data_IF_857462667332
#
_entry.id   IF_857462667332
#
_cell.length_a   1.000
_cell.length_b   1.000
_cell.length_c   1.000
_cell.angle_alpha   90.00
_cell.angle_beta   90.00
_cell.angle_gamma   90.00
#
_symmetry.space_group_name_H-M   'P 1'
#
loop_
_entity.id
_entity.type
_entity.pdbx_description
1 polymer ?
#
# COMPACT_ATOMS: atom_id res chain seq x y z
N UNK A 1 -23.31 -51.78 16.83
CA UNK A 1 -24.02 -52.27 15.68
C UNK A 1 -24.72 -50.83 14.90
N UNK A 2 -24.16 -50.55 13.97
CA UNK A 2 -24.89 -49.60 12.86
C UNK A 2 -25.35 -50.47 11.72
N UNK A 3 -26.73 -50.66 11.27
CA UNK A 3 -26.78 -50.85 9.91
C UNK A 3 -27.87 -49.73 9.25
N UNK A 4 -27.26 -49.90 7.65
CA UNK A 4 -27.84 -49.48 6.34
C UNK A 4 -27.49 -48.48 5.84
N UNK A 5 -26.76 -48.45 4.86
CA UNK A 5 -26.72 -49.20 3.69
C UNK A 5 -27.32 -48.26 2.75
N UNK A 6 -26.58 -47.78 1.50
CA UNK A 6 -26.46 -47.14 0.00
C UNK A 6 -27.10 -48.34 -0.87
N UNK A 7 -27.44 -47.62 -2.24
CA UNK A 7 -27.20 -48.27 -2.95
C UNK A 7 -26.46 -47.50 -3.96
N UNK A 8 -25.36 -48.23 -4.79
CA UNK A 8 -24.67 -47.89 -6.19
C UNK A 8 -25.46 -47.95 -7.36
N UNK A 9 -24.87 -47.26 -8.70
CA UNK A 9 -24.16 -47.81 -9.67
C UNK A 9 -24.11 -46.40 -10.26
N UNK A 10 -23.30 -46.49 -11.46
CA UNK A 10 -22.48 -47.92 -12.04
C UNK A 10 -21.31 -47.12 -12.86
N UNK A 11 -19.88 -47.33 -13.12
CA UNK A 11 -18.90 -46.82 -14.45
C UNK A 11 -19.60 -47.63 -15.32
N UNK A 12 -18.74 -46.74 -16.79
CA UNK A 12 -18.38 -47.16 -17.95
C UNK A 12 -17.53 -46.23 -18.61
N UNK A 13 -16.51 -46.62 -18.93
CA UNK A 13 -15.71 -46.17 -20.23
C UNK A 13 -15.60 -47.26 -21.06
N UNK A 14 -14.16 -47.47 -21.74
CA UNK A 14 -13.76 -45.85 -22.72
C UNK A 14 -13.41 -46.52 -24.33
N UNK A 15 -13.62 -45.41 -25.07
CA UNK A 15 -13.90 -45.79 -26.45
C UNK A 15 -12.71 -45.26 -27.53
N UNK A 16 -11.87 -45.71 -28.39
CA UNK A 16 -10.78 -45.40 -28.81
C UNK A 16 -10.60 -45.07 -30.22
N UNK A 17 -9.83 -44.02 -30.87
CA UNK A 17 -9.27 -43.73 -31.90
C UNK A 17 -10.19 -43.15 -33.15
N UNK A 18 -9.60 -42.00 -33.43
CA UNK A 18 -9.16 -42.56 -35.15
C UNK A 18 -8.93 -40.91 -35.61
N UNK A 19 -7.05 -40.88 -36.58
CA UNK A 19 -6.85 -39.79 -37.72
C UNK A 19 -6.77 -39.84 -38.59
N UNK A 20 -7.28 -38.86 -39.28
CA UNK A 20 -6.68 -38.38 -40.95
C UNK A 20 -6.77 -37.42 -41.07
N UNK A 21 -5.47 -36.19 -41.16
CA UNK A 21 -5.05 -36.10 -42.69
C UNK A 21 -5.12 -34.97 -43.22
N UNK A 22 -4.08 -34.12 -43.75
CA UNK A 22 -4.56 -32.87 -44.39
C UNK A 22 -4.70 -32.96 -46.14
N UNK A 23 -5.25 -31.62 -46.34
CA UNK A 23 -4.66 -31.34 -48.05
C UNK A 23 -4.92 -29.37 -48.33
N UNK A 24 -3.53 -29.05 -48.89
CA UNK A 24 -3.34 -27.51 -49.00
C UNK A 24 -4.15 -27.16 -50.34
N UNK A 25 -3.95 -25.58 -50.91
CA UNK A 25 -3.83 -25.13 -51.81
C UNK A 25 -3.05 -23.71 -52.25
N UNK A 26 -2.52 -24.12 -53.17
CA UNK A 26 -1.83 -22.94 -53.37
C UNK A 26 -2.06 -23.08 -54.84
N UNK A 27 -2.32 -21.64 -55.09
CA UNK A 27 -2.61 -20.91 -56.73
C UNK A 27 -1.61 -20.01 -57.33
N UNK A 28 -0.23 -20.28 -58.27
CA UNK A 28 0.37 -19.17 -57.78
C UNK A 28 0.17 -18.31 -59.47
N UNK A 29 1.14 -17.12 -59.45
CA UNK A 29 1.49 -16.66 -60.83
C UNK A 29 0.92 -15.94 -61.72
N UNK A 30 1.19 -14.52 -61.71
CA UNK A 30 1.96 -13.93 -62.58
C UNK A 30 2.25 -12.45 -62.60
N UNK A 31 3.93 -12.34 -62.58
CA UNK A 31 4.68 -10.87 -62.11
C UNK A 31 4.24 -9.45 -63.38
N UNK A 32 4.56 -8.24 -62.94
CA UNK A 32 5.18 -7.53 -63.51
C UNK A 32 6.22 -6.72 -63.23
N UNK A 33 7.30 -6.44 -63.54
CA UNK A 33 8.11 -5.31 -62.73
C UNK A 33 8.29 -4.44 -63.57
N UNK A 34 9.01 -3.27 -62.74
CA UNK A 34 9.42 -2.16 -63.51
C UNK A 34 9.86 -1.46 -62.82
N UNK A 35 10.54 -0.78 -62.50
CA UNK A 35 12.41 -0.34 -62.20
C UNK A 35 12.04 1.11 -61.24
N UNK A 36 13.17 0.59 -60.21
CA UNK A 36 13.65 1.50 -59.02
C UNK A 36 13.90 2.85 -59.50
N UNK A 37 13.21 4.22 -58.94
CA UNK A 37 14.35 5.25 -58.75
C UNK A 37 14.56 5.37 -57.30
N UNK A 38 15.96 5.41 -57.39
CA UNK A 38 16.76 6.12 -55.85
C UNK A 38 16.08 7.31 -56.04
N UNK A 39 15.60 7.91 -54.69
CA UNK A 39 15.76 8.68 -53.87
C UNK A 39 16.76 8.86 -52.40
N UNK A 40 17.23 9.76 -51.92
CA UNK A 40 17.76 10.05 -51.28
C UNK A 40 17.84 10.18 -50.05
N UNK A 41 18.99 9.43 -49.00
CA UNK A 41 18.41 9.78 -47.74
C UNK A 41 18.43 10.49 -47.15
N UNK A 42 17.11 11.06 -46.54
CA UNK A 42 17.51 11.93 -45.56
C UNK A 42 16.91 11.60 -44.17
N UNK A 43 17.73 11.85 -43.24
CA UNK A 43 17.83 11.37 -41.80
C UNK A 43 16.25 11.30 -41.17
N UNK A 44 16.10 10.41 -40.56
CA UNK A 44 14.68 10.09 -39.94
C UNK A 44 15.14 11.05 -38.54
N UNK A 45 14.15 11.94 -37.84
CA UNK A 45 14.45 12.35 -36.29
C UNK A 45 14.48 10.76 -35.86
N UNK A 46 14.99 10.74 -35.10
CA UNK A 46 15.43 10.13 -33.88
C UNK A 46 14.40 9.93 -32.80
N UNK A 47 13.53 9.31 -32.99
CA UNK A 47 12.39 8.85 -31.59
C UNK A 47 13.11 9.10 -30.47
N UNK A 48 12.99 10.14 -29.79
CA UNK A 48 12.80 10.22 -28.44
C UNK A 48 12.41 8.73 -28.04
N UNK A 49 12.99 7.84 -27.46
CA UNK A 49 13.02 6.62 -26.60
C UNK A 49 12.36 7.60 -25.30
N UNK A 50 10.75 6.97 -25.30
CA UNK A 50 10.18 7.15 -24.22
C UNK A 50 10.80 6.13 -23.07
N UNK A 51 11.37 7.46 -22.09
CA UNK A 51 12.13 7.10 -20.76
C UNK A 51 10.78 6.39 -20.08
N UNK A 52 9.92 5.11 -19.57
CA UNK A 52 9.26 4.47 -19.53
C UNK A 52 9.11 5.44 -17.82
N UNK A 53 7.92 6.47 -17.95
CA UNK A 53 7.40 6.98 -16.36
C UNK A 53 7.98 6.00 -15.51
N UNK A 54 8.44 6.43 -14.46
CA UNK A 54 8.66 5.35 -13.08
C UNK A 54 7.28 5.02 -12.71
N UNK A 55 6.40 3.75 -12.81
CA UNK A 55 5.25 3.46 -12.09
C UNK A 55 4.99 4.29 -10.75
N UNK A 56 4.54 5.45 -10.30
CA UNK A 56 4.45 5.69 -9.18
C UNK A 56 4.02 5.24 -8.09
N UNK A 57 2.84 4.65 -8.66
CA UNK A 57 1.12 4.21 -8.30
C UNK A 57 0.54 5.13 -7.52
N UNK A 58 0.36 6.42 -8.43
CA UNK A 58 -0.11 7.96 -7.95
C UNK A 58 -1.44 7.85 -8.50
N UNK A 59 -2.57 8.14 -8.01
CA UNK A 59 -3.54 7.99 -8.41
C UNK A 59 -3.75 9.52 -9.47
N UNK A 60 -4.76 9.54 -10.26
CA UNK A 60 -4.67 10.55 -11.45
C UNK A 60 -5.85 11.56 -10.23
N UNK A 61 -5.39 12.96 -11.20
CA UNK A 61 -6.39 14.07 -10.31
C UNK A 61 -8.18 13.68 -10.67
N UNK A 62 -8.43 12.86 -11.74
CA UNK A 62 -9.22 12.44 -11.61
C UNK A 62 -10.48 11.68 -10.13
N UNK A 63 -9.07 10.68 -10.01
CA UNK A 63 -9.45 10.31 -8.45
C UNK A 63 -9.76 11.38 -7.23
N UNK A 64 -8.92 12.28 -7.44
CA UNK A 64 -9.34 13.12 -6.18
C UNK A 64 -10.32 14.60 -6.41
N UNK A 65 -10.75 14.24 -7.84
CA UNK A 65 -11.87 14.96 -7.91
C UNK A 65 -11.48 16.60 -8.26
N UNK A 66 -12.61 17.64 -7.82
CA UNK A 66 -12.76 18.34 -8.23
C UNK A 66 -12.07 19.43 -6.94
N UNK A 67 -11.14 19.99 -7.09
CA UNK A 67 -10.17 20.58 -6.34
C UNK A 67 -10.74 22.46 -6.09
N UNK A 68 -10.82 22.73 -7.17
CA UNK A 68 -11.40 23.87 -7.41
C UNK A 68 -12.69 24.47 -6.31
N UNK A 69 -13.37 23.50 -6.29
CA UNK A 69 -14.35 23.08 -5.28
C UNK A 69 -14.53 23.21 -3.95
N UNK A 70 -12.49 23.23 -3.32
CA UNK A 70 -12.58 23.23 -1.80
C UNK A 70 -12.89 24.53 -1.26
N UNK A 71 -13.66 25.17 -0.30
CA UNK A 71 -13.31 26.47 0.04
C UNK A 71 -12.02 26.91 1.13
N UNK A 72 -11.99 28.60 1.00
CA UNK A 72 -10.41 28.79 1.73
C UNK A 72 -10.91 28.33 3.41
N UNK A 73 -9.59 27.66 3.35
CA UNK A 73 -9.47 27.28 5.15
C UNK A 73 -9.80 29.32 5.85
N UNK A 74 -10.37 29.25 6.85
CA UNK A 74 -10.01 29.97 7.99
C UNK A 74 -9.42 30.03 9.13
N UNK A 75 -8.82 28.87 9.21
CA UNK A 75 -7.93 28.53 9.66
C UNK A 75 -6.24 28.37 9.08
N UNK A 76 -5.91 27.00 9.26
CA UNK A 76 -4.78 26.92 8.69
C UNK A 76 -4.80 25.86 7.52
N UNK A 77 -5.83 24.84 7.57
CA UNK A 77 -5.67 24.42 6.13
C UNK A 77 -6.78 23.86 5.76
N UNK A 78 -7.47 23.22 4.76
CA UNK A 78 -8.64 23.13 4.28
C UNK A 78 -8.56 21.85 4.71
N UNK A 79 -9.22 20.42 5.23
CA UNK A 79 -9.26 19.03 4.71
C UNK A 79 -10.85 18.71 4.19
N UNK A 80 -10.56 17.85 3.23
CA UNK A 80 -11.87 17.40 2.74
C UNK A 80 -11.61 15.39 2.59
N UNK A 81 -12.66 15.00 2.73
CA UNK A 81 -12.49 13.84 2.70
C UNK A 81 -13.11 12.82 1.61
N UNK A 82 -12.70 12.13 1.07
CA UNK A 82 -13.01 11.61 -0.44
C UNK A 82 -13.73 10.09 0.23
N UNK A 83 -14.77 10.02 -0.70
CA UNK A 83 -15.23 8.46 -0.94
C UNK A 83 -14.85 8.08 -2.13
N UNK A 84 -13.94 6.48 -2.13
CA UNK A 84 -13.06 6.13 -2.57
C UNK A 84 -13.65 4.78 -2.30
N UNK A 85 -14.61 4.23 -1.80
CA UNK A 85 -15.37 2.93 -1.39
C UNK A 85 -15.58 2.63 -2.78
N UNK A 86 -15.79 2.25 -3.64
CA UNK A 86 -15.74 1.97 -5.22
C UNK A 86 -17.49 1.47 -5.03
N UNK A 87 -18.39 2.54 -4.64
CA UNK A 87 -20.03 2.52 -4.67
C UNK A 87 -20.13 1.29 -2.95
N UNK A 88 -19.27 0.57 -2.36
CA UNK A 88 -19.83 -0.08 -1.42
C UNK A 88 -20.26 0.58 -0.05
N UNK A 89 -19.94 1.96 0.05
CA UNK A 89 -20.17 2.71 1.28
C UNK A 89 -21.01 3.83 0.46
N UNK A 90 -22.11 4.97 0.83
CA UNK A 90 -22.66 5.85 0.77
C UNK A 90 -22.08 6.88 1.09
N UNK A 91 -22.12 8.13 0.66
CA UNK A 91 -21.27 9.02 1.44
C UNK A 91 -21.82 9.47 3.02
N UNK A 92 -23.11 9.11 3.63
CA UNK A 92 -23.70 8.77 5.13
C UNK A 92 -23.03 7.83 5.62
N UNK A 93 -22.34 7.14 5.24
CA UNK A 93 -21.94 5.96 5.62
C UNK A 93 -19.92 5.59 5.65
N UNK A 94 -19.34 6.77 5.08
CA UNK A 94 -18.16 7.59 5.26
C UNK A 94 -18.43 8.81 6.20
N UNK A 95 -17.34 7.55 7.32
CA UNK A 95 -17.31 8.68 8.83
C UNK A 95 -16.06 9.32 8.55
N UNK A 96 -15.53 10.65 9.25
CA UNK A 96 -14.39 10.83 10.05
C UNK A 96 -14.71 11.21 11.59
N UNK A 97 -13.70 11.16 12.24
CA UNK A 97 -13.57 11.37 13.58
C UNK A 97 -12.14 12.02 14.12
N UNK A 98 -12.49 13.60 14.73
CA UNK A 98 -11.22 14.41 15.07
C UNK A 98 -12.11 15.43 15.76
N UNK A 99 -10.81 15.40 17.43
CA UNK A 99 -11.16 16.47 18.38
C UNK A 99 -12.62 16.33 19.03
N UNK A 100 -12.47 15.05 18.82
CA UNK A 100 -13.65 14.98 19.65
C UNK A 100 -15.33 14.42 18.90
N UNK A 101 -15.43 14.98 17.42
CA UNK A 101 -16.45 15.32 17.00
C UNK A 101 -16.18 13.80 16.11
N UNK A 102 -16.94 13.53 15.32
CA UNK A 102 -18.17 12.49 14.32
C UNK A 102 -18.73 12.84 13.43
N UNK A 103 -19.26 12.69 12.00
CA UNK A 103 -19.48 13.13 11.29
C UNK A 103 -19.53 12.39 10.22
N UNK A 104 -20.47 11.80 9.13
CA UNK A 104 -20.69 11.56 8.10
C UNK A 104 -20.07 12.30 7.01
N UNK A 105 -19.28 11.86 6.00
CA UNK A 105 -18.84 12.96 4.90
C UNK A 105 -20.05 13.48 4.18
N UNK A 106 -21.59 12.92 3.94
CA UNK A 106 -22.47 13.74 3.56
C UNK A 106 -23.30 14.86 4.25
N UNK A 107 -23.05 14.53 5.77
CA UNK A 107 -23.15 16.09 6.69
C UNK A 107 -21.98 17.23 6.22
N UNK A 108 -20.60 16.40 6.47
CA UNK A 108 -19.51 17.58 6.75
C UNK A 108 -18.58 16.84 6.06
N UNK A 109 -18.08 17.14 4.76
CA UNK A 109 -16.91 16.53 3.84
C UNK A 109 -16.00 17.72 4.25
N UNK A 110 -16.05 18.63 4.84
CA UNK A 110 -15.25 19.61 5.27
C UNK A 110 -14.77 19.93 6.73
N UNK A 111 -13.15 19.94 6.97
CA UNK A 111 -13.27 20.43 8.34
C UNK A 111 -11.88 21.20 7.73
N UNK A 112 -12.36 22.83 8.23
CA UNK A 112 -11.17 23.52 8.35
C UNK A 112 -10.57 23.86 9.77
N UNK A 113 -9.22 23.33 9.50
CA UNK A 113 -8.35 22.64 10.29
C UNK A 113 -7.17 23.53 10.94
N UNK A 114 -7.67 23.52 12.74
CA UNK A 114 -6.65 24.72 13.53
C UNK A 114 -5.53 24.16 13.91
N UNK A 115 -4.68 24.40 14.33
CA UNK A 115 -3.13 24.23 14.81
C UNK A 115 -3.58 23.00 15.72
N UNK A 116 -2.42 22.39 16.01
CA UNK A 116 -2.99 21.17 16.63
C UNK A 116 -1.33 20.54 16.87
N UNK A 117 -1.19 19.74 17.92
CA UNK A 117 0.43 19.14 18.19
C UNK A 117 0.33 17.67 18.66
N UNK A 118 -0.63 17.11 18.44
CA UNK A 118 -0.73 15.95 18.01
C UNK A 118 -1.98 15.20 17.44
N UNK A 119 -2.26 15.50 16.39
CA UNK A 119 -3.69 14.97 15.95
C UNK A 119 -3.71 13.19 15.63
N UNK A 120 -4.51 12.49 15.41
CA UNK A 120 -5.46 11.57 15.15
C UNK A 120 -6.75 11.76 14.34
N UNK A 121 -7.00 11.51 12.89
CA UNK A 121 -8.20 11.88 12.71
C UNK A 121 -8.63 9.90 12.18
N UNK A 122 -9.43 9.61 12.60
CA UNK A 122 -9.64 8.14 12.41
C UNK A 122 -11.09 8.49 11.29
N UNK A 123 -11.00 7.26 10.26
CA UNK A 123 -11.74 7.00 9.70
C UNK A 123 -12.39 5.74 9.89
N UNK A 124 -14.34 5.77 9.63
CA UNK A 124 -14.92 4.30 10.07
C UNK A 124 -15.82 4.33 8.63
N UNK A 125 -16.17 2.82 8.18
CA UNK A 125 -17.33 2.90 7.07
C UNK A 125 -18.16 1.73 7.51
N UNK A 126 -19.70 2.27 7.11
CA UNK A 126 -21.31 1.47 7.49
C UNK A 126 -21.35 2.32 8.85
N UNK A 127 -20.90 2.73 9.99
CA UNK A 127 -20.96 3.30 11.23
C UNK A 127 -19.93 4.02 12.15
N UNK A 128 -20.78 5.10 12.65
CA UNK A 128 -19.50 6.29 13.33
C UNK A 128 -18.30 4.99 14.45
N UNK A 129 -18.20 4.32 14.54
CA UNK A 129 -17.53 3.65 15.74
C UNK A 129 -17.09 2.13 15.39
N UNK A 130 -17.43 2.11 13.67
CA UNK A 130 -17.39 0.37 13.46
C UNK A 130 -15.73 0.14 13.47
N UNK A 131 -15.77 -1.61 13.52
CA UNK A 131 -14.72 -2.20 13.25
C UNK A 131 -13.84 -2.36 11.44
N UNK A 132 -14.44 -1.92 10.87
CA UNK A 132 -13.93 -1.30 9.74
C UNK A 132 -13.35 0.50 9.41
N UNK A 133 -12.25 0.27 10.08
CA UNK A 133 -11.57 1.72 10.46
C UNK A 133 -9.95 1.78 11.06
N UNK A 134 -9.75 3.00 10.21
CA UNK A 134 -8.07 3.30 10.03
C UNK A 134 -7.94 4.66 10.26
N UNK A 135 -6.47 5.01 10.26
CA UNK A 135 -6.29 6.76 10.79
C UNK A 135 -4.97 7.18 9.95
N UNK A 136 -5.02 8.81 9.73
CA UNK A 136 -3.98 9.41 9.87
C UNK A 136 -3.50 10.24 10.84
N UNK A 137 -2.52 10.15 10.71
CA UNK A 137 -1.48 11.13 11.96
C UNK A 137 -0.83 12.11 11.39
N UNK A 138 -1.26 13.19 12.44
CA UNK A 138 -0.30 14.81 11.94
C UNK A 138 -0.11 15.75 13.04
N UNK A 139 0.62 16.79 12.99
CA UNK A 139 0.67 18.14 12.88
C UNK A 139 0.18 19.17 12.46
N UNK A 140 -0.19 20.25 12.90
CA UNK A 140 -0.49 21.46 12.10
C UNK A 140 0.06 22.37 13.25
N UNK A 141 1.26 22.75 12.66
CA UNK A 141 1.69 24.19 13.14
C UNK A 141 1.01 25.30 12.76
N UNK A 142 1.24 26.62 12.84
CA UNK A 142 0.50 28.00 12.26
C UNK A 142 0.53 27.96 11.11
N UNK A 143 1.13 27.45 10.53
CA UNK A 143 1.99 27.40 9.22
C UNK A 143 2.72 26.54 8.13
N UNK A 144 2.49 25.15 8.84
CA UNK A 144 3.08 24.11 8.45
C UNK A 144 2.16 22.59 8.67
N UNK A 145 2.12 22.19 7.44
CA UNK A 145 1.47 20.82 7.82
C UNK A 145 2.49 19.82 7.73
N UNK A 146 2.64 18.47 8.66
CA UNK A 146 3.00 17.67 9.03
C UNK A 146 2.10 16.25 8.74
N UNK A 147 2.21 15.35 8.57
CA UNK A 147 1.49 14.32 8.74
C UNK A 147 1.72 12.86 7.37
N UNK A 148 1.12 11.75 7.68
CA UNK A 148 1.07 10.55 7.29
C UNK A 148 0.09 9.71 7.37
N UNK A 149 -0.62 8.84 6.42
CA UNK A 149 -1.12 7.28 6.66
C UNK A 149 0.08 6.40 7.43
N UNK A 150 -0.47 5.35 7.80
CA UNK A 150 0.37 4.62 8.85
C UNK A 150 -0.25 3.01 8.80
N UNK A 151 0.91 2.40 9.14
CA UNK A 151 0.73 0.83 8.81
C UNK A 151 0.97 0.23 10.54
N UNK A 152 1.80 1.13 10.96
CA UNK A 152 2.51 1.05 12.23
C UNK A 152 1.78 -0.35 12.97
N UNK A 153 0.56 0.28 13.35
CA UNK A 153 -0.27 -0.97 13.96
C UNK A 153 -0.73 -2.06 12.95
N UNK A 154 -1.44 -1.42 12.18
CA UNK A 154 -2.54 -2.27 11.00
C UNK A 154 -2.88 -1.73 9.56
N UNK A 155 -2.76 -2.30 8.99
CA UNK A 155 -4.22 -2.09 7.86
C UNK A 155 -5.26 -2.47 7.84
N UNK A 156 -6.00 -1.25 8.45
CA UNK A 156 -7.50 -0.95 8.27
C UNK A 156 -8.12 -1.39 7.39
N UNK A 157 -8.29 0.63 6.43
CA UNK A 157 -9.04 0.70 5.52
C UNK A 157 -7.58 1.42 4.47
N UNK A 158 -8.46 1.87 3.10
CA UNK A 158 -7.47 2.15 2.23
C UNK A 158 -7.26 3.34 2.64
N UNK A 159 -6.14 4.02 2.69
CA UNK A 159 -5.82 5.72 2.43
C UNK A 159 -5.04 6.02 1.76
N UNK A 160 -5.26 7.18 1.40
CA UNK A 160 -4.40 7.91 0.53
C UNK A 160 -4.58 9.44 1.01
N UNK A 161 -3.35 10.35 0.73
CA UNK A 161 -3.67 12.00 1.07
C UNK A 161 -2.85 12.60 -0.22
N UNK A 162 -3.43 14.02 -0.67
CA UNK A 162 -2.76 14.53 -1.36
C UNK A 162 -2.55 16.15 -0.63
N UNK A 163 -1.64 16.60 -0.47
CA UNK A 163 -1.13 17.90 -0.08
C UNK A 163 -0.78 18.48 -0.88
N UNK A 164 -1.71 19.88 -0.48
CA UNK A 164 -1.21 21.09 -1.60
C UNK A 164 -1.08 22.99 -0.59
N UNK A 165 -0.21 23.63 -1.15
CA UNK A 165 0.24 24.65 -0.69
C UNK A 165 0.53 25.90 -1.48
N UNK A 166 -0.16 26.83 -0.76
CA UNK A 166 -0.37 27.86 -1.99
C UNK A 166 1.15 28.31 -2.77
N UNK A 167 1.86 27.90 -2.61
CA UNK A 167 3.45 28.02 -3.24
C UNK A 167 3.10 26.96 -4.69
N UNK A 168 2.08 26.28 -4.71
CA UNK A 168 2.00 25.20 -5.68
C UNK A 168 2.64 24.08 -5.68
N UNK A 169 3.24 23.46 -4.40
CA UNK A 169 3.69 22.06 -4.09
C UNK A 169 2.18 21.63 -3.90
N UNK A 170 2.52 20.25 -4.22
CA UNK A 170 1.32 19.41 -4.58
C UNK A 170 1.87 17.60 -4.24
N UNK A 171 1.60 17.03 -3.70
CA UNK A 171 2.15 15.86 -3.51
C UNK A 171 1.32 14.57 -2.98
N UNK A 172 1.10 13.21 -3.11
CA UNK A 172 0.21 12.39 -2.90
C UNK A 172 1.33 11.02 -2.04
N UNK A 173 0.52 10.69 -1.26
CA UNK A 173 1.42 9.32 -0.02
C UNK A 173 -0.06 8.61 -0.11
N UNK A 174 0.10 7.57 0.53
CA UNK A 174 -0.42 6.58 1.06
C UNK A 174 -0.63 5.07 0.24
N UNK A 175 -2.01 4.67 0.33
CA UNK A 175 -1.72 2.81 -1.03
C UNK A 175 -1.40 3.63 -2.36
N UNK A 176 -1.43 3.13 -3.15
CA UNK A 176 -1.21 2.99 -4.44
C UNK A 176 -2.89 3.06 -5.07
N UNK A 177 -2.87 3.63 -6.56
CA UNK A 177 -3.93 3.77 -7.30
C UNK A 177 -4.48 2.60 -7.51
N UNK A 178 -3.94 1.29 -7.85
CA UNK A 178 -3.79 -0.30 -8.54
C UNK A 178 -5.04 -0.93 -6.78
N UNK A 179 -4.23 -0.45 -6.19
CA UNK A 179 -5.06 -1.21 -4.42
C UNK A 179 -6.57 -0.10 -4.42
N UNK A 180 -6.53 0.62 -4.56
CA UNK A 180 -7.99 1.71 -4.39
C UNK A 180 -9.25 0.64 -5.68
N UNK A 181 -8.34 0.78 -6.75
CA UNK A 181 -8.55 0.00 -7.93
C UNK A 181 -9.68 -1.11 -7.40
N UNK A 182 -9.40 -2.15 -6.57
CA UNK A 182 -9.77 -3.56 -6.39
C UNK A 182 -10.50 -3.28 -5.02
N UNK A 183 -11.53 -4.16 -5.04
CA UNK A 183 -12.31 -4.38 -3.66
C UNK A 183 -10.85 -4.96 -2.49
N UNK A 184 -11.17 -4.39 -1.03
CA UNK A 184 -10.49 -4.36 0.12
C UNK A 184 -10.16 -6.04 0.23
N UNK A 185 -10.81 -6.88 0.12
CA UNK A 185 -10.86 -8.16 0.24
C UNK A 185 -9.50 -8.82 -1.05
N UNK A 186 -9.45 -8.12 -2.10
CA UNK A 186 -8.12 -8.73 -2.86
C UNK A 186 -6.58 -7.52 -2.06
N UNK A 187 -6.40 -6.88 -1.57
CA UNK A 187 -5.62 -6.55 -0.89
C UNK A 187 -5.27 -7.58 0.18
N UNK A 188 -6.17 -8.25 1.24
CA UNK A 188 -6.15 -9.64 1.79
C UNK A 188 -5.60 -10.48 0.97
N UNK A 189 -5.97 -11.29 0.12
CA UNK A 189 -5.94 -12.14 -1.15
C UNK A 189 -4.24 -11.67 -1.44
N UNK A 190 -3.86 -10.28 -2.50
CA UNK A 190 -2.72 -10.39 -2.40
C UNK A 190 -1.59 -10.32 -1.12
N UNK A 191 -1.97 -9.61 0.05
CA UNK A 191 -0.81 -9.65 1.24
C UNK A 191 -0.51 -11.34 1.56
N UNK A 192 -2.01 -12.53 1.48
CA UNK A 192 -1.46 -13.99 1.97
C UNK A 192 -1.00 -14.39 0.50
N UNK A 193 -0.65 -13.91 -0.64
CA UNK A 193 -0.02 -14.84 -1.91
C UNK A 193 1.50 -14.22 -2.32
N UNK A 194 1.50 -12.85 -1.38
CA UNK A 194 3.00 -12.38 -1.62
C UNK A 194 3.81 -12.59 -0.35
N UNK A 195 3.38 -12.39 0.68
CA UNK A 195 4.55 -12.69 2.00
C UNK A 195 4.45 -14.09 2.07
N UNK A 196 5.92 -14.15 2.71
CA UNK A 196 6.31 -16.03 3.02
C UNK A 196 5.50 -16.36 4.43
N UNK A 197 5.18 -17.51 4.14
CA UNK A 197 4.27 -18.54 5.39
C UNK A 197 4.27 -17.65 6.58
N UNK A 198 5.69 -17.17 7.28
CA UNK A 198 5.44 -16.31 8.65
C UNK A 198 4.75 -15.60 8.62
N UNK A 199 4.62 -14.68 7.50
CA UNK A 199 3.52 -13.51 7.55
C UNK A 199 2.07 -13.81 7.50
N UNK A 200 1.33 -15.05 6.57
CA UNK A 200 0.05 -15.06 6.27
C UNK A 200 -0.92 -15.49 7.22
N UNK A 201 -0.50 -15.59 8.31
CA UNK A 201 -1.69 -15.67 9.71
C UNK A 201 -1.92 -14.42 9.91
N UNK A 202 -1.26 -12.66 9.81
CA UNK A 202 -1.65 -11.34 9.79
C UNK A 202 -2.79 -11.61 9.32
N UNK A 203 -3.24 -12.04 7.84
CA UNK A 203 -4.37 -11.66 7.05
C UNK A 203 -5.65 -12.54 7.55
N UNK A 204 -5.70 -13.09 8.66
CA UNK A 204 -6.55 -14.19 9.06
C UNK A 204 -6.72 -13.92 10.41
N UNK A 205 -5.75 -13.18 11.67
CA UNK A 205 -6.09 -13.61 12.39
C UNK A 205 -6.97 -12.42 13.16
N UNK A 206 -6.68 -11.01 12.80
CA UNK A 206 -8.65 -10.57 12.97
C UNK A 206 -8.81 -10.36 11.66
N UNK A 207 -9.17 -10.97 10.77
CA UNK A 207 -10.04 -10.86 9.30
C UNK A 207 -11.14 -10.46 10.12
N UNK A 208 -12.23 -10.09 9.61
CA UNK A 208 -12.22 -9.39 8.44
C UNK A 208 -11.52 -7.96 8.46
N UNK A 209 -11.63 -7.73 9.67
CA UNK A 209 -11.31 -6.30 10.14
C UNK A 209 -10.20 -5.54 10.08
N UNK A 210 -8.91 -5.98 9.93
CA UNK A 210 -7.62 -5.74 9.61
C UNK A 210 -6.43 -6.71 9.31
N UNK A 211 -5.73 -6.63 8.97
CA UNK A 211 -4.06 -7.33 8.93
C UNK A 211 -3.15 -6.18 10.21
N UNK A 212 -3.10 -6.97 11.11
CA UNK A 212 -2.29 -6.32 12.48
C UNK A 212 -0.82 -6.38 11.78
N UNK A 213 0.31 -5.54 12.45
CA UNK A 213 1.71 -5.67 12.23
C UNK A 213 1.82 -6.32 12.53
N UNK A 214 3.38 -7.49 13.09
CA UNK A 214 4.16 -8.49 13.32
C UNK A 214 3.48 -8.39 14.63
N UNK A 215 4.62 -7.83 15.56
CA UNK A 215 4.43 -7.62 16.96
C UNK A 215 3.40 -7.20 17.42
N UNK A 216 2.22 -6.86 16.61
CA UNK A 216 0.57 -6.81 17.27
C UNK A 216 0.13 -8.44 17.11
N UNK A 217 0.05 -9.31 16.55
CA UNK A 217 0.17 -10.61 16.37
C UNK A 217 0.62 -11.53 17.12
N UNK A 218 -0.17 -12.42 17.93
CA UNK A 218 0.19 -13.46 18.62
C UNK A 218 1.74 -14.66 17.88
N UNK A 219 1.31 -14.58 16.71
CA UNK A 219 2.17 -15.69 16.48
C UNK A 219 3.61 -14.78 16.44
N UNK A 220 4.04 -13.54 16.24
CA UNK A 220 5.48 -12.86 16.70
C UNK A 220 5.51 -12.40 17.75
N UNK A 221 4.65 -12.53 19.03
CA UNK A 221 4.70 -12.14 20.07
C UNK A 221 5.58 -13.12 21.22
N UNK A 222 5.91 -12.79 22.53
CA UNK A 222 6.37 -14.02 23.42
C UNK A 222 5.14 -15.31 23.16
N UNK A 223 6.28 -16.41 22.99
CA UNK A 223 5.32 -17.97 23.08
C UNK A 223 4.77 -18.31 21.65
N UNK A 224 5.14 -17.13 20.64
CA UNK A 224 4.51 -17.60 19.36
C UNK A 224 5.44 -18.75 18.34
N UNK A 225 4.59 -18.60 17.48
CA UNK A 225 5.76 -20.08 16.51
C UNK A 225 6.63 -18.85 16.01
N UNK A 226 6.97 -17.82 15.29
CA UNK A 226 7.58 -16.87 14.94
C UNK A 226 8.00 -15.62 16.14
N UNK A 227 8.54 -16.08 17.21
CA UNK A 227 8.69 -15.04 18.25
C UNK A 227 10.34 -14.88 18.13
N UNK A 228 10.95 -15.75 17.51
CA UNK A 228 12.03 -15.96 17.06
C UNK A 228 12.70 -15.64 15.95
N UNK A 229 11.75 -15.24 14.79
CA UNK A 229 12.25 -15.01 13.22
C UNK A 229 13.40 -14.15 13.43
N UNK A 230 13.40 -13.20 13.66
CA UNK A 230 14.86 -11.91 13.81
C UNK A 230 15.89 -12.38 14.91
N UNK A 231 15.77 -12.89 15.84
CA UNK A 231 16.81 -13.39 16.61
C UNK A 231 18.29 -13.73 16.49
N UNK A 232 17.89 -14.58 15.88
CA UNK A 232 19.49 -15.29 15.08
C UNK A 232 20.32 -14.09 14.41
N UNK A 233 19.39 -13.48 13.22
CA UNK A 233 19.70 -12.31 12.66
C UNK A 233 20.56 -11.05 13.33
N UNK A 234 19.50 -10.80 14.54
CA UNK A 234 19.61 -8.95 15.41
C UNK A 234 20.99 -9.19 15.88
N UNK A 235 21.29 -10.87 16.76
CA UNK A 235 22.29 -10.81 17.22
C UNK A 235 23.56 -11.32 16.45
N UNK A 236 23.10 -11.42 15.15
CA UNK A 236 24.58 -11.38 14.06
C UNK A 236 25.87 -9.87 14.20
N UNK A 237 24.73 -8.82 14.65
CA UNK A 237 25.13 -7.77 14.62
C UNK A 237 24.95 -6.95 16.18
N UNK A 238 24.81 -7.64 17.13
CA UNK A 238 24.58 -7.49 18.20
C UNK A 238 23.47 -6.93 19.18
N UNK A 239 22.49 -7.20 19.09
CA UNK A 239 21.26 -7.08 19.52
C UNK A 239 20.44 -8.20 20.04
N UNK A 240 20.05 -8.22 20.98
CA UNK A 240 19.77 -9.34 21.69
C UNK A 240 17.79 -8.97 21.74
N UNK A 241 17.54 -8.66 20.97
CA UNK A 241 16.14 -8.83 20.78
C UNK A 241 14.94 -9.69 20.50
N UNK A 242 13.97 -10.33 20.98
CA UNK A 242 12.64 -10.78 20.12
C UNK A 242 11.90 -10.17 19.34
N UNK A 243 11.52 -10.86 18.03
CA UNK A 243 10.72 -10.50 17.05
C UNK A 243 10.24 -9.59 17.19
N UNK A 244 9.33 -9.22 17.99
CA UNK A 244 8.06 -8.41 18.38
C UNK A 244 9.09 -7.13 18.60
N UNK A 245 9.91 -7.08 19.11
CA UNK A 245 10.85 -5.70 19.41
C UNK A 245 11.67 -5.28 18.41
N UNK A 246 11.99 -6.39 17.48
CA UNK A 246 12.95 -5.74 16.35
C UNK A 246 11.89 -5.19 15.36
N UNK A 247 10.40 -5.69 15.00
CA UNK A 247 9.44 -5.17 14.18
C UNK A 247 8.40 -4.12 14.72
N UNK A 248 8.78 -3.49 16.25
CA UNK A 248 8.18 -2.47 16.74
C UNK A 248 9.05 -1.61 17.62
N UNK A 249 10.46 -1.71 16.59
CA UNK A 249 11.22 -0.86 17.15
C UNK A 249 11.23 -0.36 18.41
N UNK A 250 11.36 -1.36 19.41
CA UNK A 250 10.92 -1.38 21.22
C UNK A 250 12.61 -1.82 22.00
N UNK A 251 12.28 -1.99 22.88
CA UNK A 251 13.48 -2.65 23.75
C UNK A 251 15.08 -1.61 23.13
N UNK A 252 15.73 -1.88 23.47
CA UNK A 252 17.09 -1.42 23.23
C UNK A 252 16.97 -1.11 21.63
N UNK A 253 15.90 -1.21 20.67
CA UNK A 253 16.14 -0.32 19.40
C UNK A 253 14.96 0.85 19.39
N UNK A 254 14.29 1.36 20.65
CA UNK A 254 13.41 2.50 21.16
C UNK A 254 14.40 3.99 20.68
N UNK A 255 15.79 3.51 20.66
CA UNK A 255 16.48 4.72 20.93
C UNK A 255 18.06 4.94 19.13
N UNK A 256 17.22 4.11 18.74
CA UNK A 256 18.40 3.60 17.42
C UNK A 256 17.35 2.87 15.98
N UNK A 257 16.85 4.46 16.01
CA UNK A 257 16.40 4.47 14.49
C UNK A 257 16.91 3.70 13.41
N UNK A 258 18.32 4.12 12.99
CA UNK A 258 18.98 3.52 11.84
C UNK A 258 19.10 2.09 12.60
N UNK A 259 19.50 1.59 13.52
CA UNK A 259 19.57 -0.33 13.40
C UNK A 259 18.47 -0.78 13.11
N UNK A 260 17.43 -0.55 13.86
CA UNK A 260 15.74 -0.99 13.87
C UNK A 260 15.53 -0.76 12.48
N UNK A 261 15.46 0.12 11.70
CA UNK A 261 15.67 0.54 10.28
C UNK A 261 15.89 -0.99 9.38
N UNK A 262 17.51 -1.02 9.30
CA UNK A 262 18.03 -1.85 9.26
C UNK A 262 18.02 -3.29 9.33
N UNK A 263 17.71 -3.65 10.67
CA UNK A 263 17.19 -4.99 11.27
C UNK A 263 15.77 -5.27 10.30
N UNK A 264 15.19 -4.28 10.10
CA UNK A 264 13.29 -4.57 9.63
C UNK A 264 13.60 -4.89 8.04
N UNK A 265 14.83 -3.93 7.60
CA UNK A 265 14.75 -4.25 5.63
C UNK A 265 15.96 -5.43 5.60
N UNK A 266 16.62 -5.77 6.62
CA UNK A 266 17.69 -6.98 6.19
C UNK A 266 18.84 -6.37 5.73
N UNK A 267 19.53 -5.07 5.93
CA UNK A 267 20.62 -4.49 5.73
C UNK A 267 22.02 -4.13 7.29
N UNK A 268 21.05 -4.61 8.38
CA UNK A 268 22.07 -4.77 9.14
C UNK A 268 23.55 -4.65 9.15
N UNK A 269 24.12 -5.71 8.42
CA UNK A 269 25.51 -6.60 7.88
C UNK A 269 26.17 -5.72 7.18
N UNK A 270 25.34 -4.72 6.14
CA UNK A 270 26.22 -3.88 5.54
C UNK A 270 26.74 -2.63 5.97
N UNK A 271 27.45 -2.08 5.03
CA UNK A 271 28.11 -0.83 5.48
C UNK A 271 26.86 0.30 5.59
N UNK A 272 27.04 1.05 6.03
CA UNK A 272 25.68 2.24 6.70
C UNK A 272 25.26 2.88 5.49
N UNK A 273 25.85 3.25 4.40
CA UNK A 273 26.21 3.80 3.35
C UNK A 273 24.72 2.83 2.45
N UNK A 274 25.47 1.92 2.47
CA UNK A 274 24.47 0.51 1.68
C UNK A 274 22.78 0.22 2.52
N UNK A 275 22.66 0.57 3.92
CA UNK A 275 21.59 0.44 4.69
C UNK A 275 20.54 1.71 4.28
N UNK A 276 21.17 2.71 3.51
CA UNK A 276 20.29 3.75 3.31
C UNK A 276 19.29 3.87 2.07
N UNK A 277 20.34 2.97 0.96
CA UNK A 277 19.53 2.96 -0.29
C UNK A 277 18.58 1.28 -0.56
N UNK A 278 17.34 1.92 -0.83
CA UNK A 278 16.44 1.17 -1.00
C UNK A 278 16.27 0.28 -2.16
N UNK A 279 17.59 -0.33 -3.10
CA UNK A 279 17.42 -1.06 -3.44
C UNK A 279 18.18 -2.88 -3.13
N UNK A 280 18.66 -2.06 -1.63
CA UNK A 280 19.15 -3.45 -1.15
C UNK A 280 18.14 -3.81 0.37
N UNK A 281 17.17 -3.25 -0.05
CA UNK A 281 15.81 -3.63 1.13
C UNK A 281 14.95 -4.68 0.89
N UNK A 282 14.91 -5.67 1.57
CA UNK A 282 14.27 -7.13 1.89
C UNK A 282 14.30 -8.34 0.58
N UNK A 283 15.72 -7.98 1.17
CA UNK A 283 16.75 -9.15 -0.59
C UNK A 283 16.68 -10.41 -0.13
N UNK A 284 16.60 -10.49 1.07
CA UNK A 284 16.95 -11.89 1.94
C UNK A 284 16.08 -11.64 3.26
N UNK A 285 15.70 -13.32 3.97
CA UNK A 285 15.23 -13.40 4.82
C UNK A 285 16.02 -13.53 6.26
N UNK A 286 15.97 -13.00 7.37
CA UNK A 286 14.78 -12.70 8.10
C UNK A 286 14.96 -11.41 7.51
N UNK A 287 13.64 -10.77 7.25
CA UNK A 287 13.12 -9.49 7.01
C UNK A 287 11.56 -9.09 7.28
N UNK A 288 11.32 -7.85 7.20
CA UNK A 288 9.60 -7.86 7.66
C UNK A 288 8.73 -7.80 6.70
N UNK A 289 8.61 -8.36 5.85
CA UNK A 289 7.67 -8.81 4.95
C UNK A 289 6.31 -8.07 4.94
N UNK A 290 5.67 -7.82 5.95
CA UNK A 290 4.90 -6.84 5.90
C UNK A 290 4.94 -5.55 5.58
N UNK A 291 6.24 -4.70 6.18
CA UNK A 291 6.22 -3.63 5.55
C UNK A 291 6.65 -2.96 3.92
N UNK A 292 7.21 -4.67 3.97
CA UNK A 292 7.63 -4.64 2.33
C UNK A 292 6.62 -4.77 1.80
N UNK A 293 5.47 -5.43 1.71
CA UNK A 293 3.84 -5.61 1.08
C UNK A 293 3.78 -4.38 1.27
N UNK A 294 3.71 -2.91 1.76
CA UNK A 294 2.99 -1.89 2.03
C UNK A 294 4.08 -0.92 1.48
N UNK A 295 4.80 -0.83 1.61
CA UNK A 295 5.94 -0.08 0.00
C UNK A 295 5.62 -0.73 -1.28
N UNK A 296 5.33 -2.30 -1.83
CA UNK A 296 5.40 -2.91 -2.80
C UNK A 296 4.07 -2.39 -3.40
N UNK A 297 3.27 -1.70 -2.45
CA UNK A 297 1.54 -1.39 -2.75
C UNK A 297 1.45 -0.23 -2.32
N UNK A 298 2.45 0.86 -2.04
CA UNK A 298 2.51 2.22 -1.61
C UNK A 298 2.54 3.06 -2.53
N UNK A 299 2.14 4.50 -3.05
CA UNK A 299 2.50 5.58 -3.89
C UNK A 299 4.20 6.13 -3.51
N UNK A 300 4.71 6.22 -4.69
CA UNK A 300 6.50 6.23 -4.80
C UNK A 300 7.22 5.09 -3.87
N UNK A 301 6.53 3.83 -3.61
CA UNK A 301 6.77 2.83 -2.68
C UNK A 301 6.96 3.53 -1.51
N UNK A 302 6.30 4.69 -0.98
CA UNK A 302 6.62 5.28 0.93
C UNK A 302 5.21 4.77 1.34
N UNK A 303 5.85 4.00 2.44
CA UNK A 303 4.65 3.96 3.64
C UNK A 303 5.13 3.64 4.73
N UNK A 304 4.30 3.86 5.95
CA UNK A 304 4.54 3.62 7.41
C UNK A 304 4.31 2.37 7.68
N UNK A 305 5.59 1.24 7.07
CA UNK A 305 4.97 -0.05 7.71
C UNK A 305 5.32 -0.34 9.11
N UNK A 306 6.87 -0.08 9.91
CA UNK A 306 7.33 0.10 11.02
C UNK A 306 7.81 1.30 11.59
N UNK A 307 7.97 1.53 12.83
CA UNK A 307 7.98 2.79 13.68
C UNK A 307 9.02 3.64 13.32
N UNK A 308 9.79 3.17 12.23
CA UNK A 308 11.54 4.16 11.88
C UNK A 308 11.55 3.41 10.41
N UNK A 309 10.15 3.68 9.87
CA UNK A 309 10.22 3.51 8.05
C UNK A 309 10.53 4.68 7.85
N UNK A 310 10.70 6.16 8.08
CA UNK A 310 10.85 7.42 7.95
C UNK A 310 12.52 7.73 7.62
N UNK A 311 13.47 6.40 8.14
CA UNK A 311 14.85 6.19 7.60
C UNK A 311 14.76 6.19 6.24
N UNK A 312 15.80 6.69 5.80
CA UNK A 312 16.04 6.61 4.13
C UNK A 312 15.05 7.58 3.64
N UNK A 313 14.12 8.33 4.36
CA UNK A 313 12.84 8.41 3.87
C UNK A 313 11.70 8.07 3.08
N UNK A 314 11.63 6.59 3.41
CA UNK A 314 10.93 5.66 2.79
C UNK A 314 9.29 5.66 3.79
N UNK A 315 9.17 6.35 4.70
CA UNK A 315 7.63 6.50 5.18
C UNK A 315 6.80 7.85 4.13
N UNK A 316 5.30 7.21 4.36
CA UNK A 316 4.85 7.89 4.03
C UNK A 316 4.08 9.53 4.32
N UNK A 317 5.27 10.10 5.42
CA UNK A 317 5.13 11.25 5.84
C UNK A 317 5.07 12.29 5.07
N UNK A 318 4.36 13.71 4.95
CA UNK A 318 4.53 14.73 3.94
C UNK A 318 4.81 15.93 5.08
N UNK A 319 5.54 16.69 4.74
CA UNK A 319 5.58 18.37 5.36
C UNK A 319 6.14 19.21 4.41
N UNK A 320 4.92 20.31 4.80
CA UNK A 320 5.22 21.55 3.90
C UNK A 320 4.71 22.81 4.64
N UNK A 321 5.32 23.50 4.87
CA UNK A 321 4.35 24.73 5.09
C UNK A 321 3.97 25.96 4.12
N UNK A 322 3.18 26.68 4.57
CA UNK A 322 1.52 27.43 4.14
C UNK A 322 0.77 26.56 3.31
N UNK A 323 0.45 25.39 3.97
CA UNK A 323 -0.45 24.45 3.64
C UNK A 323 -1.91 25.33 3.36
N UNK A 324 -2.59 24.76 1.99
CA UNK A 324 -3.58 25.32 1.64
C UNK A 324 -4.22 24.02 1.85
N UNK A 325 -4.82 23.06 1.63
CA UNK A 325 -5.86 22.28 1.44
C UNK A 325 -5.00 20.79 1.15
N UNK A 326 -6.00 19.52 2.58
CA UNK A 326 -5.57 18.39 2.54
C UNK A 326 -6.96 17.29 1.99
N UNK A 327 -6.55 16.40 0.58
CA UNK A 327 -7.83 15.80 1.02
C UNK A 327 -7.01 14.41 1.58
N UNK A 328 -8.55 13.33 2.19
CA UNK A 328 -8.03 12.30 2.55
C UNK A 328 -8.92 11.35 1.49
N UNK A 329 -8.50 10.58 0.93
CA UNK A 329 -9.33 9.25 0.00
C UNK A 329 -9.10 8.20 1.21
N UNK A 330 -10.69 7.65 1.28
CA UNK A 330 -10.94 6.66 2.14
C UNK A 330 -11.43 5.41 1.46
N UNK A 331 -10.64 4.29 1.07
CA UNK A 331 -11.32 3.75 0.09
C UNK A 331 -11.78 1.90 0.84
N UNK A 332 -12.60 1.19 -0.41
CA UNK A 332 -13.08 0.27 -0.05
C UNK A 332 -12.44 -1.23 -1.49
#
# INVERSE_FOLDING_TARGET
MPTNALPRRARGGPGTRLATLAAALAVGALGFAVPAAQAADTPAPQGKSAVAEPNTGEPPDSFWGDTGSIPAAQNVLMVKVLNQTNGKYPDDQVFWSFGGQTHSIAEQPYIDMPANSAGRMYFYLGAPNSQYADFIEFTVGPDVFNGNTTRVDAFGLKLAMRLHAHDGYDTQVGDDYQTFQEDRSATFAKFQAEVPAEFKGLATVDAPYRIPAPGSSPDFRDGGQYANYFTAYAQSVGVNEPTSNVTGCAGSLAQNAALCAALNRHTAQLPEAQQQDPANFYQAAPANYYAKFWHDHGINKLAYGFPYDDVAGQSSFVSHGDPQWLEVAVGW
#
